data_IF_439251549608
#
_entry.id   IF_439251549608
#
_cell.length_a   1.000
_cell.length_b   1.000
_cell.length_c   1.000
_cell.angle_alpha   90.00
_cell.angle_beta   90.00
_cell.angle_gamma   90.00
#
_symmetry.space_group_name_H-M   'P 1'
#
loop_
_entity.id
_entity.type
_entity.pdbx_description
1 polymer ?
#
# COMPACT_ATOMS: atom_id res chain seq x y z
N UNK A 1 -28.04 14.25 -22.02
CA UNK A 1 -27.39 13.61 -21.08
C UNK A 1 -26.77 11.96 -21.28
N UNK A 2 -25.65 12.11 -22.04
CA UNK A 2 -25.72 10.72 -22.93
C UNK A 2 -24.58 10.38 -22.39
N UNK A 3 -23.22 11.07 -22.86
CA UNK A 3 -21.46 10.88 -23.14
C UNK A 3 -21.04 10.20 -21.87
N UNK A 4 -21.62 10.63 -20.37
CA UNK A 4 -21.13 10.01 -19.25
C UNK A 4 -21.45 8.58 -19.41
N UNK A 5 -22.56 7.87 -19.66
CA UNK A 5 -22.61 7.10 -19.38
C UNK A 5 -22.55 5.75 -20.63
N UNK A 6 -22.13 6.25 -21.93
CA UNK A 6 -21.27 5.78 -23.22
C UNK A 6 -19.75 5.58 -22.48
N UNK A 7 -19.35 6.53 -21.95
CA UNK A 7 -17.82 6.81 -21.68
C UNK A 7 -17.81 5.77 -20.63
N UNK A 8 -18.38 5.85 -19.80
CA UNK A 8 -18.44 4.66 -18.53
C UNK A 8 -18.35 3.23 -19.14
N UNK A 9 -19.25 3.16 -19.83
CA UNK A 9 -19.62 1.73 -20.48
C UNK A 9 -18.29 1.13 -21.53
N UNK A 10 -17.74 2.37 -22.31
CA UNK A 10 -16.38 2.02 -22.75
C UNK A 10 -15.21 1.60 -21.94
N UNK A 11 -14.95 2.57 -20.89
CA UNK A 11 -14.11 1.94 -19.66
C UNK A 11 -14.45 0.82 -18.99
N UNK A 12 -15.94 0.74 -18.41
CA UNK A 12 -15.60 -0.85 -18.23
C UNK A 12 -16.16 -2.19 -18.46
N UNK A 13 -16.17 -1.78 -19.87
CA UNK A 13 -16.07 -2.98 -20.92
C UNK A 13 -14.57 -3.04 -21.65
N UNK A 14 -14.25 -2.31 -22.00
CA UNK A 14 -13.07 -2.00 -22.95
C UNK A 14 -11.71 -1.84 -22.51
N UNK A 15 -11.50 -0.40 -21.91
CA UNK A 15 -10.35 0.07 -21.55
C UNK A 15 -10.08 -0.76 -19.98
N UNK A 16 -10.90 -0.70 -19.06
CA UNK A 16 -10.02 -1.57 -17.78
C UNK A 16 -10.02 -2.52 -17.92
N UNK A 17 -10.89 -3.29 -18.05
CA UNK A 17 -10.43 -4.98 -18.68
C UNK A 17 -9.25 -4.97 -19.52
N UNK A 18 -8.60 -4.14 -20.36
CA UNK A 18 -7.56 -4.45 -21.29
C UNK A 18 -5.91 -3.80 -20.11
N UNK A 19 -5.96 -3.34 -19.49
CA UNK A 19 -5.17 -2.52 -18.66
C UNK A 19 -5.27 -3.52 -17.36
N UNK A 20 -5.98 -4.06 -16.78
CA UNK A 20 -5.69 -4.91 -15.93
C UNK A 20 -5.20 -6.40 -16.13
N UNK A 21 -5.56 -6.79 -17.44
CA UNK A 21 -5.12 -7.78 -18.08
C UNK A 21 -3.50 -7.37 -18.65
N UNK A 22 -3.21 -6.41 -19.21
CA UNK A 22 -1.67 -6.38 -19.60
C UNK A 22 -1.26 -5.85 -17.74
N UNK A 23 -1.64 -5.20 -17.11
CA UNK A 23 -0.84 -5.37 -15.84
C UNK A 23 -1.16 -6.56 -15.04
N UNK A 24 -1.36 -7.62 -15.04
CA UNK A 24 -1.50 -9.03 -14.30
C UNK A 24 -0.53 -9.45 -15.06
N UNK A 25 -0.73 -10.13 -16.40
CA UNK A 25 0.73 -10.28 -17.29
C UNK A 25 1.96 -9.88 -16.81
N UNK A 26 2.68 -8.60 -16.55
CA UNK A 26 3.41 -7.47 -16.24
C UNK A 26 3.33 -7.84 -15.01
N UNK A 27 2.84 -8.13 -14.12
CA UNK A 27 3.52 -8.27 -12.90
C UNK A 27 3.58 -9.98 -12.57
N UNK A 28 3.31 -10.83 -13.23
CA UNK A 28 3.28 -12.20 -13.42
C UNK A 28 4.88 -12.46 -13.94
N UNK A 29 5.09 -11.40 -14.83
CA UNK A 29 6.23 -11.94 -15.24
C UNK A 29 7.49 -11.01 -14.13
N UNK A 30 7.36 -10.11 -14.25
CA UNK A 30 8.25 -9.17 -13.20
C UNK A 30 8.45 -10.20 -11.87
N UNK A 31 7.39 -11.06 -11.20
CA UNK A 31 7.62 -12.07 -9.93
C UNK A 31 8.06 -13.01 -10.62
N UNK A 32 8.16 -13.58 -11.50
CA UNK A 32 8.57 -14.81 -12.01
C UNK A 32 10.01 -14.91 -12.40
N UNK A 33 10.52 -13.31 -12.82
CA UNK A 33 11.98 -12.80 -13.08
C UNK A 33 12.58 -12.72 -11.35
N UNK A 34 12.06 -12.85 -10.70
CA UNK A 34 12.34 -12.89 -8.99
C UNK A 34 12.36 -14.01 -8.22
N UNK A 35 11.50 -15.05 -8.78
CA UNK A 35 11.06 -16.43 -8.30
C UNK A 35 12.54 -17.16 -8.11
N UNK A 36 12.64 -17.25 -6.49
CA UNK A 36 13.81 -17.95 -5.38
C UNK A 36 15.13 -16.91 -5.46
N UNK A 37 14.84 -15.39 -5.84
CA UNK A 37 15.54 -14.60 -5.13
C UNK A 37 15.19 -13.46 -3.98
N UNK A 38 16.01 -13.02 -3.82
CA UNK A 38 16.16 -12.11 -2.97
C UNK A 38 15.87 -10.66 -3.23
N UNK A 39 15.25 -9.78 -2.49
CA UNK A 39 15.35 -8.60 -3.01
C UNK A 39 14.97 -7.83 -1.78
N UNK A 40 15.73 -6.53 -1.93
CA UNK A 40 15.08 -5.19 -1.12
C UNK A 40 14.00 -4.22 -1.72
N UNK A 41 13.07 -4.32 -1.14
CA UNK A 41 11.73 -3.31 -1.52
C UNK A 41 11.32 -2.01 -0.98
N UNK A 42 11.28 -1.24 -1.28
CA UNK A 42 10.45 0.19 -1.24
C UNK A 42 8.95 0.11 -0.98
N UNK A 43 8.38 1.07 -0.50
CA UNK A 43 6.50 1.23 -0.07
C UNK A 43 5.69 2.10 0.28
N UNK A 44 5.15 2.98 -0.59
CA UNK A 44 4.95 3.79 -0.71
C UNK A 44 3.39 3.96 -0.20
N UNK A 45 2.27 4.87 0.69
CA UNK A 45 0.93 4.96 1.09
C UNK A 45 0.53 6.29 0.18
N UNK A 46 -0.31 5.57 -0.71
CA UNK A 46 -1.20 7.34 -1.41
C UNK A 46 -2.81 7.79 -1.18
N UNK A 47 -2.67 8.20 -0.10
CA UNK A 47 -4.61 8.50 0.36
C UNK A 47 -4.67 9.48 -0.58
N UNK A 48 -6.61 9.48 -1.27
CA UNK A 48 -7.14 9.98 -1.90
C UNK A 48 -7.58 11.52 -1.69
N UNK A 49 -7.43 11.67 -0.13
CA UNK A 49 -7.95 12.49 0.74
C UNK A 49 -7.38 13.06 1.55
N UNK A 50 -6.59 14.29 2.19
CA UNK A 50 -5.91 14.31 2.99
C UNK A 50 -6.59 13.92 4.78
N UNK A 51 -5.57 13.29 5.78
CA UNK A 51 -6.41 13.31 7.28
C UNK A 51 -7.29 12.17 7.51
N UNK A 52 -8.28 12.65 8.52
CA UNK A 52 -8.78 11.05 8.52
C UNK A 52 -9.97 10.83 7.72
N UNK A 53 -10.69 11.81 6.63
CA UNK A 53 -11.43 11.42 5.41
C UNK A 53 -10.97 10.64 4.17
N UNK A 54 -10.14 10.27 4.18
CA UNK A 54 -9.38 9.30 3.51
C UNK A 54 -10.23 8.21 2.72
N UNK A 55 -10.94 8.04 1.84
CA UNK A 55 -11.88 6.76 1.47
C UNK A 55 -11.13 5.70 0.13
N UNK A 56 -9.82 5.95 0.19
CA UNK A 56 -9.01 5.01 -0.85
C UNK A 56 -7.61 5.15 -0.16
N UNK A 57 -6.75 4.20 -0.35
CA UNK A 57 -5.58 3.86 -0.22
C UNK A 57 -5.18 3.20 -1.31
N UNK A 58 -4.00 3.87 -1.83
CA UNK A 58 -3.13 2.95 -3.16
C UNK A 58 -2.06 3.14 -2.46
N UNK A 59 -1.49 1.55 -2.18
CA UNK A 59 -0.24 1.08 -1.85
C UNK A 59 0.54 0.89 -2.98
N UNK A 60 1.90 1.18 -3.27
CA UNK A 60 2.97 0.48 -4.39
C UNK A 60 3.93 0.00 -3.74
N UNK A 61 4.69 -1.39 -3.87
CA UNK A 61 5.79 -1.42 -3.98
C UNK A 61 6.39 -1.67 -4.92
N UNK A 62 7.58 -1.39 -5.21
CA UNK A 62 9.13 -1.56 -5.69
C UNK A 62 10.02 -2.33 -5.28
N UNK A 63 10.82 -2.91 -6.49
CA UNK A 63 11.49 -3.40 -6.23
C UNK A 63 13.01 -2.46 -6.10
N UNK A 64 13.67 -1.99 -5.50
CA UNK A 64 14.91 -1.26 -4.76
C UNK A 64 15.86 -0.70 -6.30
N UNK A 65 16.22 -2.18 -6.43
CA UNK A 65 17.52 -1.81 -7.20
C UNK A 65 17.21 -1.60 -8.71
N UNK A 66 16.31 -2.31 -8.87
CA UNK A 66 15.60 -2.51 -10.54
C UNK A 66 14.42 -1.29 -10.78
N UNK A 67 14.28 -0.48 -9.42
CA UNK A 67 13.19 0.28 -9.96
C UNK A 67 11.74 -0.24 -10.32
N UNK A 68 11.84 -1.52 -10.41
CA UNK A 68 10.56 -1.95 -10.99
C UNK A 68 9.11 -2.48 -9.77
N UNK A 69 8.46 -1.83 -10.41
CA UNK A 69 6.30 -1.86 -9.46
C UNK A 69 6.17 -3.69 -9.72
N UNK A 70 6.26 -4.15 -7.90
CA UNK A 70 5.81 -5.35 -8.15
C UNK A 70 4.97 -5.84 -8.00
N UNK A 71 4.14 -5.06 -6.67
CA UNK A 71 2.68 -4.66 -6.82
C UNK A 71 1.96 -3.68 -6.49
N UNK A 72 0.64 -3.06 -6.93
CA UNK A 72 -0.19 -2.14 -6.26
C UNK A 72 -1.69 -2.60 -5.66
N UNK A 73 -1.48 -2.00 -4.36
CA UNK A 73 -3.12 -2.47 -3.71
C UNK A 73 -3.58 -1.57 -3.56
N UNK A 74 -5.16 -1.42 -3.62
CA UNK A 74 -6.03 -0.41 -3.25
C UNK A 74 -6.77 -1.03 -2.45
N UNK A 75 -6.90 0.14 -1.16
CA UNK A 75 -7.88 -0.16 -0.16
C UNK A 75 -8.80 0.34 0.16
N UNK A 76 -10.33 0.04 0.34
CA UNK A 76 -11.51 1.21 1.00
C UNK A 76 -11.38 1.17 2.16
N UNK A 77 -11.73 2.19 2.65
CA UNK A 77 -12.05 2.50 4.24
C UNK A 77 -12.71 1.82 4.37
N UNK A 78 -13.93 0.74 4.01
CA UNK A 78 -14.54 0.21 4.35
C UNK A 78 -14.23 -1.39 4.82
N UNK A 79 -12.95 -2.00 4.50
CA UNK A 79 -12.00 -2.85 4.64
C UNK A 79 -11.06 -2.18 5.95
N UNK A 80 -11.31 -1.79 6.26
CA UNK A 80 -9.92 -0.70 7.33
C UNK A 80 -10.88 -0.50 8.55
N UNK A 81 -12.45 -1.09 8.97
CA UNK A 81 -13.04 -0.31 10.10
C UNK A 81 -13.44 1.08 10.09
N UNK A 82 -13.25 2.03 8.92
CA UNK A 82 -13.95 2.88 8.81
C UNK A 82 -12.41 4.34 9.21
N UNK A 83 -11.53 3.20 9.38
CA UNK A 83 -9.86 3.93 10.30
C UNK A 83 -8.83 4.32 8.37
N UNK A 84 -8.97 5.21 8.09
CA UNK A 84 -7.95 5.77 6.98
C UNK A 84 -6.85 5.26 7.20
N UNK A 85 -6.04 5.42 8.53
CA UNK A 85 -4.74 5.11 9.34
C UNK A 85 -4.67 3.94 8.91
N UNK A 86 -5.73 2.91 8.97
CA UNK A 86 -4.94 1.20 8.62
C UNK A 86 -5.29 0.92 7.39
N UNK A 87 -5.48 1.43 6.02
CA UNK A 87 -6.21 0.97 4.73
C UNK A 87 -4.04 0.63 4.25
N UNK A 88 -3.57 1.79 4.55
CA UNK A 88 -2.18 1.28 4.19
C UNK A 88 -1.56 0.17 4.62
N UNK A 89 -1.52 -0.48 6.20
CA UNK A 89 -1.25 -1.19 6.58
C UNK A 89 -1.78 -2.58 6.15
N UNK A 90 -2.80 -2.22 5.91
CA UNK A 90 -3.51 -3.74 5.27
C UNK A 90 -3.05 -4.00 3.57
N UNK A 91 -3.36 -2.63 3.22
CA UNK A 91 -2.12 -2.41 2.10
C UNK A 91 -0.68 -3.22 1.41
N UNK A 92 0.05 -2.43 2.51
CA UNK A 92 0.97 -3.39 2.69
C UNK A 92 1.39 -5.16 3.16
N UNK A 93 0.16 -5.53 4.12
CA UNK A 93 0.60 -6.89 3.96
C UNK A 93 -0.43 -7.21 2.98
N UNK A 94 -1.03 -7.37 2.18
CA UNK A 94 -1.43 -7.74 0.80
C UNK A 94 0.01 -7.85 0.06
N UNK A 95 0.32 -6.87 -0.09
CA UNK A 95 1.63 -6.77 -1.08
C UNK A 95 2.89 -8.09 -0.42
N UNK A 96 2.61 -7.75 0.81
CA UNK A 96 3.97 -8.99 1.08
C UNK A 96 3.82 -10.22 0.84
N UNK A 97 2.07 -10.96 1.27
CA UNK A 97 1.89 -11.56 1.13
C UNK A 97 1.38 -12.30 -0.76
N UNK A 98 1.59 -11.36 -1.44
CA UNK A 98 1.40 -11.56 -2.90
C UNK A 98 2.87 -11.58 -3.33
N UNK A 99 3.94 -10.74 -2.70
CA UNK A 99 5.27 -11.51 -3.32
C UNK A 99 5.45 -12.98 -2.54
N UNK A 100 5.32 -12.87 -1.47
CA UNK A 100 5.80 -14.48 -0.57
C UNK A 100 5.17 -15.55 -1.58
N UNK A 101 3.62 -15.32 -2.04
CA UNK A 101 2.68 -16.48 -2.72
C UNK A 101 3.47 -16.61 -4.10
N UNK A 102 4.32 -15.43 -4.45
CA UNK A 102 4.89 -16.03 -5.52
C UNK A 102 6.84 -16.17 -5.68
N UNK A 103 6.93 -16.79 -4.49
CA UNK A 103 8.43 -17.41 -3.76
C UNK A 103 9.08 -16.05 -4.04
N UNK A 104 9.20 -15.27 -3.95
CA UNK A 104 10.16 -14.10 -4.22
C UNK A 104 10.37 -13.78 -2.50
N UNK A 105 11.83 -13.57 -1.89
CA UNK A 105 12.66 -13.39 -0.57
C UNK A 105 12.67 -12.07 -0.63
N UNK A 106 11.92 -11.45 0.61
CA UNK A 106 12.17 -10.31 0.88
C UNK A 106 13.30 -9.69 2.36
N UNK A 107 14.58 -9.20 2.02
CA UNK A 107 15.55 -9.11 2.70
C UNK A 107 15.19 -7.50 3.79
N UNK A 108 15.08 -6.30 2.57
CA UNK A 108 14.75 -5.20 3.44
C UNK A 108 13.96 -5.17 2.85
N UNK A 109 13.02 -3.71 3.87
CA UNK A 109 11.48 -3.21 3.51
C UNK A 109 11.70 -1.87 4.16
N UNK A 110 11.65 -0.79 2.85
CA UNK A 110 11.98 0.98 2.78
C UNK A 110 10.77 1.30 2.92
N UNK A 111 10.13 1.95 4.01
CA UNK A 111 8.79 2.69 3.95
C UNK A 111 8.97 3.79 4.57
N UNK A 112 8.57 4.77 4.48
CA UNK A 112 8.09 6.56 4.79
C UNK A 112 8.15 6.51 6.72
N UNK A 113 8.41 5.39 6.85
CA UNK A 113 8.00 5.23 8.51
C UNK A 113 6.51 5.33 8.81
N UNK A 114 5.16 5.02 8.53
CA UNK A 114 4.11 5.23 8.37
C UNK A 114 3.87 4.69 9.81
N UNK A 115 3.45 5.43 11.17
CA UNK A 115 3.00 4.79 12.49
C UNK A 115 2.10 3.54 12.56
N UNK A 116 1.81 2.75 11.81
CA UNK A 116 1.21 1.15 11.70
C UNK A 116 1.52 0.36 11.22
N UNK A 117 2.69 0.61 10.17
CA UNK A 117 3.45 -0.49 9.25
C UNK A 117 4.92 -0.19 10.57
N UNK A 118 5.23 0.69 11.18
CA UNK A 118 6.08 1.46 12.35
C UNK A 118 5.06 1.47 13.22
N UNK A 119 4.70 0.15 13.80
CA UNK A 119 3.87 -0.58 15.19
C UNK A 119 3.70 -1.88 15.15
N UNK A 120 4.85 -2.26 14.56
CA UNK A 120 3.94 -3.96 13.76
C UNK A 120 5.44 -4.65 13.85
N UNK A 121 6.06 -3.82 12.77
CA UNK A 121 7.84 -4.83 12.93
C UNK A 121 8.49 -5.19 13.83
N UNK A 122 8.62 -4.53 14.76
CA UNK A 122 8.76 -4.12 16.23
C UNK A 122 8.18 -5.40 16.99
N UNK A 123 7.17 -5.85 17.25
CA UNK A 123 6.78 -6.76 17.85
C UNK A 123 6.82 -8.49 17.86
N UNK A 124 7.43 -8.85 16.23
CA UNK A 124 8.03 -9.73 16.37
C UNK A 124 9.59 -9.70 17.22
N UNK A 125 9.91 -8.77 16.94
CA UNK A 125 11.45 -8.27 17.60
C UNK A 125 11.35 -8.30 18.66
N UNK A 126 10.46 -7.33 19.58
CA UNK A 126 10.25 -7.56 21.19
C UNK A 126 9.95 -8.94 21.44
N UNK A 127 9.39 -9.85 20.93
CA UNK A 127 9.23 -11.30 21.59
C UNK A 127 10.87 -11.89 21.13
N UNK A 128 11.88 -11.98 20.73
CA UNK A 128 13.48 -11.83 20.73
C UNK A 128 13.92 -11.77 21.81
N UNK A 129 13.77 -10.77 22.27
CA UNK A 129 13.87 -9.85 24.10
C UNK A 129 13.09 -10.45 25.09
N UNK A 130 11.89 -10.96 24.41
CA UNK A 130 11.11 -11.64 25.79
C UNK A 130 11.85 -12.48 26.42
N UNK A 131 11.98 -13.92 24.96
CA UNK A 131 12.03 -15.14 25.28
C UNK A 131 13.56 -15.44 25.72
N UNK A 132 14.32 -14.30 25.80
CA UNK A 132 16.11 -14.39 26.75
C UNK A 132 15.97 -14.03 27.87
N UNK A 133 14.58 -13.44 28.48
CA UNK A 133 14.72 -12.41 29.49
C UNK A 133 15.36 -10.92 29.53
N UNK A 134 15.29 -10.23 28.44
CA UNK A 134 15.53 -9.04 27.90
C UNK A 134 14.28 -8.54 27.94
N UNK A 135 13.48 -8.00 29.13
CA UNK A 135 12.11 -7.19 29.40
C UNK A 135 12.93 -5.28 28.93
N UNK A 136 13.84 -4.76 28.63
CA UNK A 136 13.96 -3.68 28.29
C UNK A 136 15.08 -3.45 27.07
N UNK A 137 15.37 -3.16 26.09
CA UNK A 137 15.77 -3.05 24.82
C UNK A 137 16.24 -1.41 24.67
N UNK A 138 17.21 -1.09 23.54
CA UNK A 138 17.57 0.44 23.84
C UNK A 138 17.23 0.93 22.24
N UNK A 139 15.81 1.03 21.74
CA UNK A 139 15.03 1.27 20.69
C UNK A 139 13.55 1.23 20.45
N UNK A 140 12.71 1.86 20.97
CA UNK A 140 10.96 2.05 21.04
C UNK A 140 10.38 2.68 19.80
N UNK A 141 9.18 2.87 19.98
CA UNK A 141 8.37 3.38 18.80
C UNK A 141 8.47 4.72 18.36
N UNK A 142 9.59 5.47 19.50
CA UNK A 142 9.58 6.69 19.63
C UNK A 142 8.14 7.17 20.36
N UNK A 143 7.26 6.71 20.77
CA UNK A 143 5.71 6.32 21.44
C UNK A 143 5.61 5.58 22.78
N UNK A 144 6.23 4.92 23.07
CA UNK A 144 5.87 3.64 24.35
C UNK A 144 6.97 3.59 24.64
N UNK A 145 7.86 2.85 26.09
CA UNK A 145 8.90 2.37 26.57
C UNK A 145 9.63 1.20 25.62
N UNK A 146 10.41 1.26 25.55
CA UNK A 146 11.03 -0.20 24.85
C UNK A 146 11.45 -1.24 25.78
N UNK A 147 10.03 -1.72 26.51
CA UNK A 147 10.09 -2.69 26.82
C UNK A 147 8.97 -3.51 27.11
N UNK A 148 9.21 -5.15 27.78
CA UNK A 148 7.59 -5.44 27.92
C UNK A 148 6.46 -5.13 28.32
N UNK A 149 5.19 -5.01 28.03
CA UNK A 149 4.07 -4.31 28.46
C UNK A 149 3.23 -5.33 29.00
N UNK A 150 4.02 -5.70 30.44
CA UNK A 150 3.16 -6.49 31.21
C UNK A 150 3.83 -6.29 33.10
N UNK A 151 3.09 -6.92 33.84
CA UNK A 151 3.40 -6.54 35.52
C UNK A 151 4.80 -7.37 35.89
N UNK A 152 5.69 -6.98 36.84
CA UNK A 152 6.77 -7.55 37.36
C UNK A 152 6.30 -8.92 37.30
N UNK A 153 7.36 -9.65 36.59
CA UNK A 153 7.78 -10.98 36.50
C UNK A 153 8.42 -11.52 37.57
N UNK A 154 8.70 -12.79 37.92
CA UNK A 154 9.54 -13.28 38.78
C UNK A 154 10.87 -13.76 38.23
N UNK A 155 11.97 -13.47 38.97
CA UNK A 155 12.93 -13.14 38.48
C UNK A 155 14.40 -14.18 37.66
N UNK A 156 13.52 -15.23 37.08
CA UNK A 156 13.98 -16.15 36.47
C UNK A 156 13.24 -16.72 35.17
N UNK A 157 12.44 -15.89 34.57
CA UNK A 157 11.43 -16.40 32.93
C UNK A 157 12.52 -16.36 32.17
N UNK A 158 13.12 -16.69 32.08
CA UNK A 158 13.99 -16.61 30.61
C UNK A 158 14.12 -18.33 30.02
N UNK A 159 13.51 -18.24 29.10
CA UNK A 159 12.52 -19.49 27.92
C UNK A 159 13.62 -20.07 26.87
N UNK A 160 14.84 -18.85 26.54
CA UNK A 160 15.90 -19.30 25.58
C UNK A 160 17.17 -18.88 25.99
N UNK A 161 18.31 -19.60 26.00
CA UNK A 161 19.68 -18.91 25.69
C UNK A 161 20.10 -18.20 24.53
N UNK A 162 20.29 -16.23 24.42
CA UNK A 162 20.66 -15.50 24.10
C UNK A 162 21.97 -16.47 22.86
N UNK A 163 21.88 -16.11 21.75
CA UNK A 163 22.38 -16.87 20.44
C UNK A 163 22.72 -18.17 20.31
N UNK A 164 21.55 -18.66 21.38
CA UNK A 164 21.98 -20.17 21.30
C UNK A 164 20.95 -20.83 19.83
N UNK A 165 21.56 -22.01 19.55
CA UNK A 165 20.49 -22.82 18.35
C UNK A 165 19.09 -22.30 17.81
N UNK A 166 18.41 -22.26 19.35
CA UNK A 166 17.06 -22.51 19.29
C UNK A 166 16.71 -20.83 19.37
N UNK A 167 17.28 -19.91 19.83
CA UNK A 167 17.43 -18.57 19.70
C UNK A 167 17.35 -17.67 18.22
N UNK A 168 18.44 -18.70 17.69
CA UNK A 168 18.70 -18.16 16.28
C UNK A 168 17.38 -18.89 15.40
N UNK A 169 17.32 -20.16 15.51
CA UNK A 169 15.98 -20.69 14.74
C UNK A 169 14.58 -19.83 15.02
N UNK A 170 14.64 -19.55 15.95
CA UNK A 170 13.18 -18.34 16.85
C UNK A 170 13.55 -16.88 15.88
N UNK A 171 14.73 -15.99 15.62
CA UNK A 171 14.88 -15.07 15.19
C UNK A 171 14.66 -15.32 13.66
N UNK A 172 15.25 -16.65 12.88
CA UNK A 172 14.66 -16.94 11.23
C UNK A 172 13.56 -16.92 11.40
N UNK A 173 12.25 -17.88 12.24
CA UNK A 173 10.83 -17.39 12.34
C UNK A 173 10.07 -16.44 12.76
N UNK A 174 10.57 -16.01 13.35
CA UNK A 174 9.79 -14.19 13.68
C UNK A 174 10.11 -13.69 12.49
N UNK A 175 11.14 -13.18 12.29
CA UNK A 175 11.68 -12.85 10.61
C UNK A 175 10.83 -13.08 9.44
N UNK A 176 10.76 -14.62 9.41
CA UNK A 176 9.62 -14.66 8.38
C UNK A 176 8.50 -14.57 8.42
N UNK A 177 8.18 -13.58 7.04
CA UNK A 177 7.04 -13.40 6.37
C UNK A 177 5.93 -13.81 6.72
N UNK A 178 5.62 -15.83 6.65
CA UNK A 178 4.53 -16.35 7.01
C UNK A 178 4.44 -16.21 8.60
N UNK A 179 4.99 -15.67 9.87
CA UNK A 179 4.81 -15.17 10.39
C UNK A 179 3.99 -14.54 10.74
N UNK A 180 4.87 -13.43 10.67
CA UNK A 180 4.40 -12.27 10.46
C UNK A 180 2.80 -11.63 9.85
N UNK A 181 2.60 -12.50 8.85
CA UNK A 181 0.90 -12.49 8.00
C UNK A 181 0.27 -12.81 9.02
N UNK A 182 0.71 -13.62 9.70
CA UNK A 182 -0.28 -14.57 10.69
C UNK A 182 -0.25 -14.14 11.87
N UNK A 183 0.40 -13.49 12.65
CA UNK A 183 0.92 -12.74 14.09
C UNK A 183 -0.38 -11.72 14.60
N UNK A 184 -1.10 -11.50 13.62
CA UNK A 184 -2.99 -10.86 13.82
C UNK A 184 -3.99 -11.61 14.49
N UNK A 185 -3.61 -12.76 14.48
CA UNK A 185 -4.60 -14.19 14.70
C UNK A 185 -4.14 -14.80 16.24
N UNK A 186 -2.30 -14.13 16.60
CA UNK A 186 -2.13 -14.48 17.87
C UNK A 186 -1.87 -13.15 18.79
N UNK A 187 -1.35 -12.11 18.46
CA UNK A 187 -0.84 -10.98 19.62
C UNK A 187 -2.32 -10.19 19.18
N UNK A 188 -2.38 -9.70 20.31
CA UNK A 188 -3.53 -8.52 20.85
C UNK A 188 -2.59 -7.42 21.41
N UNK A 189 -2.78 -6.64 20.78
CA UNK A 189 -1.73 -4.75 22.01
C UNK A 189 -0.47 -4.34 20.99
N UNK A 190 0.21 -3.38 21.55
CA UNK A 190 1.06 -2.57 21.13
C UNK A 190 2.25 -2.46 20.90
N UNK A 191 3.12 -1.53 20.40
CA UNK A 191 4.76 -1.22 19.46
C UNK A 191 5.44 -0.67 20.55
N UNK A 192 6.92 -0.65 20.04
CA UNK A 192 7.91 -0.71 19.35
C UNK A 192 9.32 -1.25 19.84
N UNK A 193 10.58 -0.95 19.46
CA UNK A 193 11.00 -0.60 17.63
C UNK A 193 12.56 -0.99 17.37
N UNK A 194 12.98 -1.28 16.23
CA UNK A 194 14.37 -1.09 15.63
C UNK A 194 15.86 -2.12 16.36
N UNK A 195 15.80 -3.28 15.41
CA UNK A 195 17.14 -3.84 15.09
C UNK A 195 18.52 -2.95 14.82
N UNK A 196 19.70 -2.95 15.08
CA UNK A 196 20.60 -1.94 14.66
C UNK A 196 21.58 -2.04 13.56
N UNK A 197 21.20 -1.60 12.40
CA UNK A 197 22.50 -1.48 11.78
C UNK A 197 22.35 -0.91 10.23
N UNK A 198 21.86 0.34 10.11
CA UNK A 198 21.59 1.12 8.78
C UNK A 198 22.83 2.28 8.68
N UNK A 199 23.68 1.66 8.58
CA UNK A 199 25.29 2.50 7.76
C UNK A 199 24.77 2.69 6.18
N UNK A 200 24.19 4.40 6.47
CA UNK A 200 24.07 5.30 5.47
C UNK A 200 25.22 6.10 4.46
N UNK A 201 25.66 5.13 4.22
CA UNK A 201 27.27 5.59 3.39
C UNK A 201 27.14 5.74 1.91
N UNK A 202 26.38 6.48 1.26
CA UNK A 202 26.64 6.95 -0.09
C UNK A 202 25.10 7.81 -0.90
N UNK A 203 25.16 9.01 -0.94
CA UNK A 203 24.29 9.78 -2.14
C UNK A 203 24.39 8.75 -3.51
N UNK A 204 23.48 7.60 -3.66
CA UNK A 204 23.51 6.88 -4.38
C UNK A 204 22.62 7.39 -5.34
N UNK A 205 22.80 7.70 -6.50
CA UNK A 205 22.17 8.61 -7.50
C UNK A 205 21.95 7.57 -8.48
N UNK A 206 20.42 7.30 -8.51
CA UNK A 206 19.92 6.36 -8.95
C UNK A 206 19.10 7.45 -9.62
N UNK A 207 19.50 7.51 -11.16
CA UNK A 207 19.26 8.28 -12.41
C UNK A 207 17.86 7.90 -12.74
N UNK A 208 17.59 8.98 -12.74
CA UNK A 208 15.63 8.92 -13.12
C UNK A 208 15.56 8.31 -14.21
N UNK A 209 15.07 6.85 -14.84
CA UNK A 209 14.92 5.84 -15.90
C UNK A 209 14.34 6.78 -16.45
N UNK A 210 14.36 7.75 -18.14
CA UNK A 210 13.55 8.32 -19.03
C UNK A 210 12.20 7.24 -18.94
N UNK A 211 11.20 7.71 -18.56
CA UNK A 211 9.75 6.88 -18.95
C UNK A 211 9.63 6.47 -20.44
N UNK A 212 9.42 5.03 -20.38
CA UNK A 212 9.13 4.90 -21.87
C UNK A 212 7.46 3.86 -21.58
N UNK A 213 6.97 3.93 -22.86
CA UNK A 213 5.28 4.02 -23.25
C UNK A 213 5.09 2.95 -24.30
N UNK A 214 6.22 1.89 -23.87
CA UNK A 214 6.22 1.19 -25.44
C UNK A 214 4.78 -0.01 -25.58
N UNK A 215 4.06 0.08 -24.35
CA UNK A 215 3.35 -1.13 -23.80
C UNK A 215 1.66 -0.11 -24.44
N UNK A 216 1.47 1.14 -24.74
CA UNK A 216 0.52 1.94 -25.53
C UNK A 216 -0.50 0.96 -26.31
N UNK A 217 1.00 1.15 -27.60
CA UNK A 217 0.03 0.00 -28.93
C UNK A 217 -0.86 -1.03 -29.09
N UNK A 218 -0.08 -1.91 -27.97
CA UNK A 218 -0.88 -3.60 -27.54
C UNK A 218 -2.15 -3.11 -26.89
N UNK A 219 -2.12 -2.65 -25.82
CA UNK A 219 -3.28 -1.91 -25.03
C UNK A 219 -4.21 -1.18 -25.94
N UNK A 220 -4.03 -0.55 -26.99
CA UNK A 220 -4.89 0.32 -27.74
C UNK A 220 -5.15 -1.05 -28.45
N UNK A 221 -4.92 -1.94 -29.27
CA UNK A 221 -5.18 -3.07 -29.83
C UNK A 221 -6.19 -4.23 -29.31
N UNK A 222 -5.47 -4.44 -27.87
CA UNK A 222 -6.36 -5.17 -26.90
C UNK A 222 -8.21 -4.20 -26.73
N UNK A 223 -7.73 -3.11 -26.22
CA UNK A 223 -8.98 -2.31 -25.93
C UNK A 223 -9.93 -2.35 -27.78
N UNK A 224 -9.10 -1.93 -29.16
CA UNK A 224 -9.85 -2.30 -30.25
C UNK A 224 -10.58 -3.89 -30.43
N UNK A 225 -9.50 -4.47 -29.95
CA UNK A 225 -10.36 -6.12 -30.05
C UNK A 225 -11.53 -6.53 -29.54
N UNK A 226 -11.07 -5.81 -28.05
CA UNK A 226 -13.00 -6.10 -27.48
C UNK A 226 -13.99 -4.95 -27.94
N UNK A 227 -13.81 -4.31 -28.46
CA UNK A 227 -14.95 -3.35 -29.10
C UNK A 227 -14.93 -3.59 -30.62
N UNK A 228 -14.39 -4.79 -31.22
CA UNK A 228 -14.80 -5.33 -32.57
C UNK A 228 -15.35 -6.71 -32.12
N UNK A 229 -15.54 -7.33 -30.83
CA UNK A 229 -15.87 -8.68 -30.78
C UNK A 229 -17.06 -8.06 -29.94
N UNK A 230 -17.42 -6.71 -28.86
CA UNK A 230 -18.72 -6.29 -28.72
C UNK A 230 -19.62 -5.60 -30.04
N UNK A 231 -21.06 -6.78 -30.06
CA UNK A 231 -21.52 -6.54 -31.08
C UNK A 231 -23.24 -5.68 -30.66
N UNK A 232 -22.75 -4.60 -29.01
CA UNK A 232 -23.56 -3.55 -28.65
C UNK A 232 -23.63 -2.49 -29.40
N UNK A 233 -24.44 -2.04 -29.84
CA UNK A 233 -24.26 -0.50 -30.43
C UNK A 233 -23.81 0.63 -29.44
N UNK A 234 -22.53 1.41 -29.65
CA UNK A 234 -22.31 2.74 -28.92
C UNK A 234 -23.13 3.60 -28.78
N UNK A 235 -24.38 3.45 -29.74
CA UNK A 235 -25.53 4.03 -29.50
C UNK A 235 -26.85 3.85 -28.66
N UNK A 236 -26.61 2.74 -28.41
CA UNK A 236 -27.81 1.79 -27.01
C UNK A 236 -27.98 2.99 -26.04
N UNK A 237 -28.75 3.20 -24.98
CA UNK A 237 -29.29 3.80 -24.11
C UNK A 237 -28.28 3.18 -22.82
N UNK A 238 -27.23 3.19 -22.18
CA UNK A 238 -26.51 2.74 -21.16
C UNK A 238 -27.21 3.07 -20.06
N UNK A 239 -27.64 2.26 -19.71
CA UNK A 239 -28.60 1.63 -18.40
C UNK A 239 -27.14 1.53 -17.34
N UNK A 240 -27.13 2.19 -16.19
CA UNK A 240 -26.36 2.12 -15.31
C UNK A 240 -26.17 0.75 -14.33
N UNK A 241 -25.13 0.25 -14.12
CA UNK A 241 -24.52 -0.88 -13.11
C UNK A 241 -25.37 -0.60 -11.64
N UNK A 242 -25.96 -1.61 -11.22
CA UNK A 242 -27.02 -1.32 -9.57
C UNK A 242 -25.51 -1.26 -8.76
N UNK A 243 -24.64 -1.26 -8.84
CA UNK A 243 -23.21 -0.93 -7.81
C UNK A 243 -22.86 0.88 -8.23
N UNK A 244 -23.18 1.37 -9.42
CA UNK A 244 -22.93 2.59 -10.25
C UNK A 244 -23.35 3.58 -8.69
N UNK A 245 -22.25 4.08 -7.97
CA UNK A 245 -22.79 5.25 -7.00
C UNK A 245 -23.46 6.41 -7.90
N UNK A 246 -23.74 6.38 -8.77
CA UNK A 246 -24.52 7.73 -9.47
C UNK A 246 -25.79 7.12 -9.67
N UNK A 247 -26.65 5.50 -9.43
CA UNK A 247 -27.72 5.18 -9.38
C UNK A 247 -28.41 5.81 -7.93
N UNK A 248 -27.47 5.36 -6.73
CA UNK A 248 -27.64 5.63 -5.37
C UNK A 248 -27.82 6.73 -4.93
N UNK A 249 -26.83 8.13 -5.21
CA UNK A 249 -26.72 9.66 -5.57
C UNK A 249 -27.51 10.12 -6.09
N UNK A 250 -29.23 10.13 -5.96
CA UNK A 250 -30.10 10.85 -6.23
C UNK A 250 -30.00 12.22 -5.58
N UNK A 251 -29.53 12.09 -4.37
CA UNK A 251 -29.60 13.47 -3.58
C UNK A 251 -28.45 13.95 -2.73
N UNK A 252 -27.08 13.70 -3.25
CA UNK A 252 -26.01 14.23 -2.65
C UNK A 252 -24.85 15.80 -3.28
N UNK A 253 -25.88 16.72 -3.37
CA UNK A 253 -25.47 17.81 -3.88
C UNK A 253 -26.78 19.18 -3.61
N UNK A 254 -27.10 19.58 -2.67
CA UNK A 254 -28.55 20.12 -2.44
C UNK A 254 -28.00 21.69 -3.61
N UNK A 255 -27.02 21.82 -3.73
CA UNK A 255 -26.45 23.24 -4.59
C UNK A 255 -25.95 22.73 -5.99
N UNK A 256 -26.32 22.75 -7.04
CA UNK A 256 -25.88 23.12 -8.43
C UNK A 256 -24.49 23.25 -8.64
N UNK A 257 -23.19 22.49 -9.03
CA UNK A 257 -21.88 23.27 -9.56
C UNK A 257 -21.96 24.55 -10.08
N UNK A 258 -21.24 25.48 -9.20
CA UNK A 258 -21.60 27.05 -10.18
C UNK A 258 -20.75 26.55 -11.27
N UNK A 259 -20.94 27.53 -11.72
CA UNK A 259 -20.67 27.84 -13.43
C UNK A 259 -19.10 28.74 -13.40
N UNK A 260 -18.66 27.73 -15.13
CA UNK A 260 -17.41 28.64 -15.06
C UNK A 260 -17.18 29.89 -15.05
N UNK A 261 -18.25 30.59 -15.58
CA UNK A 261 -18.05 32.00 -15.32
C UNK A 261 -17.98 32.40 -13.58
N UNK A 262 -19.14 31.56 -13.25
CA UNK A 262 -18.93 32.29 -11.48
C UNK A 262 -17.72 31.65 -10.63
N UNK A 263 -17.10 30.13 -11.33
CA UNK A 263 -16.05 30.15 -10.77
C UNK A 263 -14.64 30.80 -11.06
N UNK A 264 -14.34 31.56 -12.36
CA UNK A 264 -14.05 32.49 -13.01
C UNK A 264 -13.89 33.98 -11.96
N UNK A 265 -15.17 34.22 -11.54
CA UNK A 265 -15.41 35.06 -11.00
C UNK A 265 -15.28 35.48 -9.02
N UNK A 266 -15.28 34.39 -9.02
CA UNK A 266 -14.67 33.68 -7.68
C UNK A 266 -13.33 33.05 -7.45
N UNK A 267 -12.57 33.52 -8.31
CA UNK A 267 -10.87 33.20 -8.48
C UNK A 267 -9.81 34.33 -7.68
N UNK A 268 -10.94 35.13 -7.11
CA UNK A 268 -9.99 36.23 -6.28
C UNK A 268 -8.95 35.19 -5.82
N UNK A 269 -7.40 35.24 -6.08
CA UNK A 269 -6.38 34.65 -5.61
C UNK A 269 -6.15 34.71 -4.18
N UNK A 270 -5.61 33.59 -3.41
CA UNK A 270 -5.32 33.33 -2.02
C UNK A 270 -3.70 34.56 -1.64
N UNK A 271 -3.52 35.08 -2.46
CA UNK A 271 -2.55 36.00 -2.32
C UNK A 271 -2.81 37.61 -2.62
N UNK A 272 -3.40 37.77 -1.44
CA UNK A 272 -3.89 39.73 -1.43
C UNK A 272 -2.20 40.57 -1.98
N UNK A 273 -2.33 40.84 -2.62
CA UNK A 273 -0.88 41.88 -2.77
C UNK A 273 -0.84 42.75 -1.97
N UNK A 274 0.31 42.94 -1.13
CA UNK A 274 0.48 43.74 0.39
C UNK A 274 1.34 45.16 -0.65
N UNK A 275 -0.10 45.85 -0.88
CA UNK A 275 0.28 47.20 -1.48
C UNK A 275 -0.01 48.47 -0.29
N UNK A 276 1.55 48.55 0.44
CA UNK A 276 1.93 49.34 1.35
C UNK A 276 1.68 50.44 1.11
N UNK A 277 0.59 51.32 1.90
CA UNK A 277 1.25 52.81 2.50
C UNK A 277 0.23 52.81 3.83
#
# INVERSE_FOLDING_TARGET
MCHSALHSYSQRTYTFPAIEAHWKQLQTELLLARKGKTVVIAGDGRNDSPGHCAQYCTYSVMDYETCDILDIQVVDKREADLKSTNMEKIAFLRALETLEKSDVKVEEVVTDAHPQIKSYLSKLEGILHHVVGDHEWALGDGVSPACCQHGPLPASQKDLEPDSPAHAALREIVLDMNLIRNIKYYTSSVSQEIIPNLQVDGPVSQSCKKKTFKYIPELMKDVFRRRLIDNKSQRSHVVLAEDDPRRISGTIRPNQPPSVHQLLENHKSRMEASSSL
#
